data_IF_297742285855
#
_entry.id   IF_297742285855
#
_cell.length_a   1.000
_cell.length_b   1.000
_cell.length_c   1.000
_cell.angle_alpha   90.00
_cell.angle_beta   90.00
_cell.angle_gamma   90.00
#
_symmetry.space_group_name_H-M   'P 1'
#
loop_
_entity.id
_entity.type
_entity.pdbx_description
1 polymer ?
#
# COMPACT_ATOMS: atom_id res chain seq x y z
N UNK A 1 19.41 -15.27 -15.69
CA UNK A 1 18.70 -14.57 -14.52
C UNK A 1 17.28 -14.70 -14.41
N UNK A 2 17.22 -14.56 -12.86
CA UNK A 2 15.72 -15.03 -11.86
C UNK A 2 14.88 -13.77 -12.09
N UNK A 3 13.68 -13.78 -12.78
CA UNK A 3 12.53 -13.02 -12.36
C UNK A 3 12.44 -12.85 -11.26
N UNK A 4 12.14 -11.74 -10.31
CA UNK A 4 11.80 -11.82 -9.22
C UNK A 4 10.29 -11.49 -9.33
N UNK A 5 9.48 -12.34 -8.61
CA UNK A 5 7.92 -12.57 -8.59
C UNK A 5 7.64 -11.65 -6.82
N UNK A 6 7.19 -10.45 -6.72
CA UNK A 6 6.77 -10.53 -5.14
C UNK A 6 5.30 -11.23 -4.81
N UNK A 7 4.82 -11.94 -5.49
CA UNK A 7 3.67 -12.53 -5.18
C UNK A 7 3.96 -13.79 -4.61
N UNK A 8 5.21 -14.45 -4.74
CA UNK A 8 5.94 -15.57 -4.27
C UNK A 8 6.73 -15.14 -3.21
N UNK A 9 7.46 -14.33 -3.23
CA UNK A 9 8.57 -13.58 -2.59
C UNK A 9 7.92 -13.35 -1.08
N UNK A 10 7.10 -12.40 -1.45
CA UNK A 10 6.41 -12.17 -0.15
C UNK A 10 5.36 -12.56 0.74
N UNK A 11 5.37 -12.61 2.05
CA UNK A 11 4.19 -13.28 2.52
C UNK A 11 2.98 -12.80 2.60
N UNK A 12 3.02 -11.49 2.34
CA UNK A 12 1.57 -10.91 2.35
C UNK A 12 0.35 -10.82 1.32
N UNK A 13 1.20 -11.21 0.16
CA UNK A 13 0.32 -11.58 -1.12
C UNK A 13 0.12 -13.07 -0.89
N UNK A 14 0.46 -14.09 0.26
CA UNK A 14 -0.06 -15.31 -0.11
C UNK A 14 -0.74 -15.13 1.29
N UNK A 15 -1.78 -15.16 0.77
CA UNK A 15 -3.18 -15.77 1.80
C UNK A 15 -3.06 -17.36 1.94
N UNK A 16 -3.87 -17.79 2.85
CA UNK A 16 -3.88 -19.46 3.19
C UNK A 16 -5.40 -19.04 3.35
N UNK A 17 -6.23 -19.69 2.30
CA UNK A 17 -7.79 -19.93 2.15
C UNK A 17 -8.40 -20.19 3.64
N UNK A 18 -9.36 -19.86 4.35
CA UNK A 18 -10.06 -19.97 5.28
C UNK A 18 -8.75 -20.04 6.09
N UNK A 19 -7.92 -19.93 6.52
CA UNK A 19 -6.88 -19.16 7.82
C UNK A 19 -7.00 -17.64 7.53
N UNK A 20 -7.04 -17.48 8.89
CA UNK A 20 -6.86 -16.09 9.87
C UNK A 20 -5.62 -16.16 10.38
N UNK A 21 -4.57 -15.53 9.41
CA UNK A 21 -3.05 -15.79 9.87
C UNK A 21 -2.60 -14.46 10.12
N UNK A 22 -2.04 -14.17 11.11
CA UNK A 22 -1.19 -12.56 11.60
C UNK A 22 0.03 -12.66 10.86
N UNK A 23 0.69 -11.49 9.82
CA UNK A 23 1.87 -11.64 9.23
C UNK A 23 2.27 -10.20 9.73
N UNK A 24 3.86 -10.00 9.69
CA UNK A 24 4.47 -8.48 9.48
C UNK A 24 5.08 -8.54 8.11
N UNK A 25 4.64 -7.13 7.88
CA UNK A 25 4.42 -6.68 6.42
C UNK A 25 6.16 -6.13 6.74
N UNK A 26 7.11 -6.43 6.37
CA UNK A 26 8.76 -5.64 6.32
C UNK A 26 8.13 -4.08 5.64
N UNK A 27 9.12 -3.14 6.00
CA UNK A 27 9.10 -1.93 5.17
C UNK A 27 9.41 -1.99 3.52
N UNK A 28 7.77 -1.81 2.77
CA UNK A 28 8.31 -2.17 1.35
C UNK A 28 8.02 -0.59 0.56
N UNK A 29 8.63 -0.67 -0.72
CA UNK A 29 8.64 0.83 -1.09
C UNK A 29 7.85 0.56 -2.61
N UNK A 30 6.64 2.12 -2.35
CA UNK A 30 5.59 2.05 -3.19
C UNK A 30 5.94 3.20 -3.86
N UNK A 31 5.05 3.03 -5.31
CA UNK A 31 4.66 4.20 -5.48
C UNK A 31 3.38 4.51 -5.59
N UNK A 32 3.05 5.62 -5.28
CA UNK A 32 1.76 6.20 -4.46
C UNK A 32 1.27 7.45 -5.13
N UNK A 33 -0.03 7.25 -5.01
CA UNK A 33 -0.59 8.76 -5.40
C UNK A 33 -1.93 8.85 -4.79
N UNK A 34 -1.85 9.79 -4.16
CA UNK A 34 -2.94 10.36 -2.78
C UNK A 34 -4.54 10.65 -3.48
N UNK A 35 -5.34 10.39 -3.35
CA UNK A 35 -6.63 10.03 -4.02
C UNK A 35 -8.05 10.41 -3.52
N UNK A 36 -8.73 11.22 -3.64
CA UNK A 36 -10.45 11.33 -2.37
C UNK A 36 -11.45 11.22 -3.03
N UNK A 37 -12.35 10.63 -2.85
CA UNK A 37 -13.53 10.57 -3.89
C UNK A 37 -13.99 9.11 -3.95
N UNK A 38 -15.33 8.82 -4.55
CA UNK A 38 -15.52 7.58 -5.15
C UNK A 38 -14.98 6.64 -6.06
N UNK A 39 -14.27 5.53 -6.04
CA UNK A 39 -13.01 4.85 -6.80
C UNK A 39 -14.08 4.73 -8.47
N UNK A 40 -15.56 4.72 -7.87
CA UNK A 40 -16.90 4.18 -9.19
C UNK A 40 -16.84 5.57 -10.00
N UNK A 41 -16.66 6.97 -9.45
CA UNK A 41 -17.28 7.96 -10.34
C UNK A 41 -16.36 8.71 -10.46
N UNK A 42 -15.24 9.04 -9.85
CA UNK A 42 -14.29 9.69 -9.64
C UNK A 42 -13.38 10.02 -10.71
N UNK A 43 -13.12 10.74 -11.73
CA UNK A 43 -12.02 10.40 -12.30
C UNK A 43 -10.42 11.17 -12.07
N UNK A 44 -10.26 11.32 -10.85
CA UNK A 44 -9.12 11.21 -10.08
C UNK A 44 -8.41 10.30 -9.81
N UNK A 45 -8.91 8.72 -9.62
CA UNK A 45 -8.76 7.60 -9.99
C UNK A 45 -8.58 6.82 -10.85
N UNK A 46 -9.21 7.19 -11.92
CA UNK A 46 -8.89 6.87 -13.27
C UNK A 46 -7.30 7.33 -14.06
N UNK A 47 -7.71 8.49 -13.76
CA UNK A 47 -5.95 9.33 -14.09
C UNK A 47 -4.56 8.87 -12.95
N UNK A 48 -5.07 8.48 -11.88
CA UNK A 48 -4.09 7.85 -11.06
C UNK A 48 -3.89 6.77 -11.36
N UNK A 49 -5.06 5.81 -12.26
CA UNK A 49 -4.12 4.35 -12.65
C UNK A 49 -3.80 4.91 -13.76
N UNK A 50 -3.88 5.04 -14.55
CA UNK A 50 -3.30 5.79 -15.97
C UNK A 50 -1.84 5.93 -16.13
N UNK A 51 -1.70 6.97 -15.06
CA UNK A 51 -0.43 7.67 -14.48
C UNK A 51 0.54 6.57 -14.09
N UNK A 52 0.06 5.94 -13.05
CA UNK A 52 0.92 4.94 -12.24
C UNK A 52 1.29 3.20 -12.82
N UNK A 53 0.25 2.94 -13.70
CA UNK A 53 0.93 1.50 -14.96
C UNK A 53 1.99 1.86 -15.37
N UNK A 54 1.90 2.81 -16.48
CA UNK A 54 2.95 3.37 -17.22
C UNK A 54 4.36 3.87 -16.86
N UNK A 55 4.29 4.18 -15.44
CA UNK A 55 5.17 4.75 -14.63
C UNK A 55 6.03 3.19 -13.97
N UNK A 56 5.43 2.23 -14.03
CA UNK A 56 5.75 1.05 -13.59
C UNK A 56 6.40 -0.10 -14.39
N UNK A 57 5.76 0.17 -15.50
CA UNK A 57 6.44 -0.45 -16.85
C UNK A 57 7.60 0.20 -17.01
N UNK A 58 7.05 1.44 -16.97
CA UNK A 58 8.82 2.34 -17.47
C UNK A 58 10.07 2.16 -16.38
N UNK A 59 10.12 1.61 -14.89
CA UNK A 59 10.50 1.33 -14.18
C UNK A 59 11.21 0.03 -14.38
N UNK A 60 10.29 -0.99 -14.62
CA UNK A 60 10.61 -2.57 -15.18
C UNK A 60 11.73 -2.83 -16.01
N UNK A 61 11.23 -1.79 -17.55
CA UNK A 61 12.28 -2.27 -18.68
C UNK A 61 13.47 -1.38 -18.18
N UNK A 62 13.83 -0.30 -17.24
CA UNK A 62 14.91 0.73 -17.30
C UNK A 62 15.51 -0.56 -16.04
N UNK A 63 14.81 -1.12 -15.11
CA UNK A 63 15.82 -1.91 -13.52
C UNK A 63 16.09 -2.93 -14.99
N UNK A 64 15.84 -3.91 -15.61
CA UNK A 64 16.70 -4.77 -16.73
C UNK A 64 17.74 -4.42 -17.34
N UNK A 65 17.13 -3.36 -17.91
CA UNK A 65 18.14 -3.11 -18.86
C UNK A 65 19.50 -2.60 -18.52
N UNK A 66 19.46 -1.42 -17.46
CA UNK A 66 20.42 -0.36 -16.58
C UNK A 66 21.20 -1.59 -15.27
N UNK A 67 19.94 -1.76 -14.58
CA UNK A 67 20.50 -2.42 -13.56
C UNK A 67 20.91 -3.94 -13.33
N UNK A 68 20.04 -4.64 -14.39
CA UNK A 68 20.17 -6.28 -14.85
C UNK A 68 18.99 -6.89 -13.66
N UNK A 69 18.04 -5.99 -13.43
CA UNK A 69 16.96 -6.93 -12.32
C UNK A 69 15.64 -6.73 -12.96
N UNK A 70 15.17 -8.15 -13.36
CA UNK A 70 14.13 -7.99 -13.93
C UNK A 70 13.10 -8.57 -12.92
N UNK A 71 11.85 -7.93 -12.76
CA UNK A 71 11.23 -8.61 -12.03
C UNK A 71 9.70 -8.37 -12.25
N UNK A 72 8.45 -8.88 -11.77
CA UNK A 72 6.64 -8.68 -12.21
C UNK A 72 6.41 -7.68 -11.84
N UNK A 73 5.55 -6.54 -12.38
CA UNK A 73 5.25 -5.47 -11.91
C UNK A 73 3.88 -6.63 -10.98
N UNK A 74 3.62 -5.99 -9.59
CA UNK A 74 3.19 -6.33 -8.68
C UNK A 74 1.52 -6.02 -8.88
N UNK A 75 0.61 -6.62 -8.71
CA UNK A 75 -1.36 -6.03 -8.68
C UNK A 75 -0.91 -4.74 -7.89
N UNK A 76 -1.93 -4.09 -8.08
CA UNK A 76 -2.91 -2.48 -8.05
C UNK A 76 -3.13 -2.72 -6.21
N UNK A 77 -2.68 -2.15 -5.52
CA UNK A 77 -3.06 -1.87 -4.04
C UNK A 77 -3.59 -0.86 -3.97
N UNK A 78 -4.71 -0.55 -3.11
CA UNK A 78 -4.97 0.85 -2.56
C UNK A 78 -5.21 0.44 -1.02
N UNK A 79 -4.96 1.38 -0.48
CA UNK A 79 -5.32 1.74 0.89
C UNK A 79 -6.04 2.87 1.08
N UNK A 80 -7.28 2.72 1.76
CA UNK A 80 -8.67 3.41 1.97
C UNK A 80 -8.53 4.13 3.23
N UNK A 81 -8.19 5.13 3.84
CA UNK A 81 -8.33 5.41 5.09
C UNK A 81 -9.71 5.38 5.35
N UNK A 82 -10.17 5.23 6.41
CA UNK A 82 -10.97 5.08 7.06
C UNK A 82 -12.85 4.50 6.37
N UNK A 83 -12.77 3.24 5.91
CA UNK A 83 -13.68 2.87 6.09
C UNK A 83 -14.25 2.47 7.28
N UNK A 84 -15.97 3.15 7.79
CA UNK A 84 -16.42 3.26 8.89
C UNK A 84 -16.34 2.06 9.77
N UNK A 85 -15.07 2.41 10.92
CA UNK A 85 -15.09 2.01 11.72
C UNK A 85 -16.58 2.23 12.65
N UNK A 86 -17.18 1.88 12.42
CA UNK A 86 -18.64 1.28 13.23
C UNK A 86 -17.89 0.00 14.34
N UNK A 87 -17.11 1.38 15.62
CA UNK A 87 -16.43 0.43 16.44
C UNK A 87 -17.97 -0.79 17.18
N UNK A 88 -17.64 -1.66 17.32
CA UNK A 88 -18.11 -2.86 17.63
C UNK A 88 -19.29 -2.28 19.32
N UNK A 89 -19.97 -1.76 19.19
CA UNK A 89 -20.64 -1.65 20.28
C UNK A 89 -20.40 -3.17 20.92
N UNK A 90 -20.53 -3.52 22.33
CA UNK A 90 -19.59 -4.48 22.97
C UNK A 90 -20.13 -5.73 22.64
N UNK A 91 -20.77 -6.00 21.72
CA UNK A 91 -22.01 -7.06 22.03
C UNK A 91 -21.80 -8.02 20.62
N UNK A 92 -20.63 -7.73 19.82
CA UNK A 92 -20.80 -8.04 18.16
C UNK A 92 -19.37 -8.08 17.68
N UNK A 93 -18.61 -8.47 19.23
CA UNK A 93 -16.80 -9.06 18.51
C UNK A 93 -16.71 -10.56 18.14
N UNK A 94 -17.31 -11.37 17.16
CA UNK A 94 -17.19 -12.33 16.59
C UNK A 94 -16.22 -12.23 15.35
N UNK A 95 -16.08 -10.99 14.33
CA UNK A 95 -15.12 -10.84 12.88
C UNK A 95 -14.41 -9.61 12.91
N UNK A 96 -14.16 -8.68 14.06
CA UNK A 96 -13.42 -7.93 13.49
C UNK A 96 -11.66 -8.17 13.87
N UNK A 97 -10.63 -8.04 12.90
CA UNK A 97 -9.53 -8.59 12.77
C UNK A 97 -8.78 -7.07 12.92
N UNK A 98 -8.09 -6.81 13.63
CA UNK A 98 -7.18 -5.62 14.44
C UNK A 98 -6.35 -5.90 14.09
N UNK A 99 -5.32 -5.17 12.60
CA UNK A 99 -3.81 -5.03 13.14
C UNK A 99 -3.81 -4.46 14.46
N UNK A 100 -3.10 -4.56 15.37
CA UNK A 100 -2.25 -3.32 16.20
C UNK A 100 -1.75 -2.61 15.79
N UNK A 101 -2.13 -1.82 16.01
CA UNK A 101 -1.32 -0.35 15.93
C UNK A 101 -0.26 0.11 17.26
N UNK A 102 0.77 -0.20 17.08
CA UNK A 102 1.80 -0.35 18.71
C UNK A 102 1.89 1.33 18.93
N UNK A 103 1.09 2.65 17.94
CA UNK A 103 1.90 4.06 18.29
C UNK A 103 0.47 4.47 18.27
N UNK A 104 -0.64 4.33 18.81
CA UNK A 104 -1.93 5.22 18.98
C UNK A 104 -1.56 5.59 20.21
N UNK A 105 -0.34 6.81 21.09
CA UNK A 105 -0.48 7.02 22.28
C UNK A 105 -1.54 8.56 22.01
N UNK A 106 -2.44 8.85 22.66
CA UNK A 106 -3.30 9.92 23.05
C UNK A 106 -2.69 10.49 23.54
N UNK A 107 -2.59 11.62 22.90
CA UNK A 107 -2.55 13.16 23.10
C UNK A 107 -3.24 14.19 22.44
N UNK A 108 -4.13 14.72 22.65
CA UNK A 108 -4.25 15.69 21.67
C UNK A 108 -3.95 16.95 21.34
N UNK A 109 -3.51 17.32 20.69
CA UNK A 109 -3.77 19.13 19.82
C UNK A 109 -3.96 18.82 17.73
N UNK A 110 -5.03 20.05 18.41
CA UNK A 110 -5.20 20.37 16.73
C UNK A 110 -3.67 20.82 16.16
N UNK A 111 -3.14 20.49 15.24
CA UNK A 111 -2.67 21.31 14.72
C UNK A 111 -1.72 20.65 13.09
N UNK A 112 -2.75 20.84 11.66
CA UNK A 112 -2.36 20.42 10.60
C UNK A 112 -0.63 20.57 10.64
N UNK A 113 0.46 19.61 10.31
CA UNK A 113 1.97 19.81 9.53
C UNK A 113 1.68 19.77 8.33
N UNK A 114 1.74 20.69 7.13
CA UNK A 114 2.46 20.95 6.00
C UNK A 114 3.29 19.82 5.92
N UNK A 115 3.60 19.24 5.13
CA UNK A 115 4.74 18.92 3.68
C UNK A 115 6.61 17.95 4.55
N UNK A 116 6.43 17.31 4.06
CA UNK A 116 7.83 17.00 4.24
C UNK A 116 8.12 16.04 2.90
N UNK A 117 8.07 16.57 1.80
CA UNK A 117 9.18 16.03 0.55
C UNK A 117 10.88 16.19 1.21
N UNK A 118 11.46 14.77 1.51
CA UNK A 118 12.29 13.79 1.94
C UNK A 118 13.02 13.33 0.32
N UNK A 119 13.49 14.44 -0.63
CA UNK A 119 14.17 14.34 -1.73
C UNK A 119 15.58 13.85 -0.94
N UNK A 120 15.98 12.53 -1.01
CA UNK A 120 17.07 11.93 -0.75
C UNK A 120 17.81 12.05 -2.41
N UNK A 121 18.70 13.56 -2.15
CA UNK A 121 20.08 13.52 -2.90
C UNK A 121 20.89 12.15 -2.80
N UNK A 122 21.62 12.40 -3.49
CA UNK A 122 22.81 11.30 -3.74
C UNK A 122 23.81 11.35 -3.48
N UNK A 123 24.74 10.71 -2.60
CA UNK A 123 26.38 10.51 -2.48
C UNK A 123 26.39 9.39 -2.61
#
# INVERSE_FOLDING_TARGET
MDTIDFKTTLPSYRARHRVFDAIDVPPLQYLMIDGHGDPNSSPDFTSAIETLYPLAYAMKIFSNNELGRDYVVPPLHAVMPNISAEQPTSDRLRRARCLRPEHCSARGHRSVPHLALRCLRPR
#
